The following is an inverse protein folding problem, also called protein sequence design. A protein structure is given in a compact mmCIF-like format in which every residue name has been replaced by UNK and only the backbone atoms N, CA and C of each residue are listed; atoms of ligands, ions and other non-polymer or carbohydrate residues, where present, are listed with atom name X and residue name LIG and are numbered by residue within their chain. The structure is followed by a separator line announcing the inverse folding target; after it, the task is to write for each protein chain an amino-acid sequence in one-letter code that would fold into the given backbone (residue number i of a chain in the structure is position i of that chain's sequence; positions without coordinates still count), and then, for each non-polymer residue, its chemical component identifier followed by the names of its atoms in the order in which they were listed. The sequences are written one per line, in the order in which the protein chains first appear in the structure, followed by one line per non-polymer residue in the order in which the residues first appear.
data_IF_001291487207
#
_entry.id   IF_001291487207
#
_cell.length_a   1.000
_cell.length_b   1.000
_cell.length_c   1.000
_cell.angle_alpha   90.00
_cell.angle_beta   90.00
_cell.angle_gamma   90.00
#
_symmetry.space_group_name_H-M   'P 1'
#
loop_
_entity.id
_entity.type
_entity.pdbx_description
1 polymer ?
#
# COMPACT_ATOMS: atom_id res chain seq x y z
N UNK A 1 24.68 -22.72 -79.52
CA UNK A 1 24.93 -21.16 -78.47
C UNK A 1 24.11 -21.98 -76.93
N UNK A 2 24.66 -22.61 -75.87
CA UNK A 2 24.00 -22.59 -74.81
C UNK A 2 24.01 -21.45 -73.63
N UNK A 3 22.76 -21.19 -73.54
CA UNK A 3 22.61 -20.21 -72.12
C UNK A 3 22.53 -20.68 -70.82
N UNK A 4 23.44 -20.02 -70.35
CA UNK A 4 23.67 -20.96 -68.93
C UNK A 4 22.50 -19.92 -67.92
N UNK A 5 21.61 -20.71 -67.10
CA UNK A 5 20.95 -19.55 -66.28
C UNK A 5 21.16 -19.79 -64.51
N UNK A 6 21.56 -18.93 -64.31
CA UNK A 6 22.05 -18.67 -62.87
C UNK A 6 21.17 -18.76 -61.86
N UNK A 7 20.83 -19.72 -60.85
CA UNK A 7 19.67 -19.63 -59.91
C UNK A 7 20.38 -18.88 -58.69
N UNK A 8 20.19 -17.69 -58.25
CA UNK A 8 20.44 -16.39 -57.09
C UNK A 8 19.74 -17.56 -56.03
N UNK A 9 20.19 -18.18 -54.99
CA UNK A 9 19.75 -18.35 -54.37
C UNK A 9 19.83 -17.70 -53.26
N UNK A 10 18.41 -16.73 -52.69
CA UNK A 10 18.64 -15.74 -51.28
C UNK A 10 18.44 -16.69 -50.20
N UNK A 11 19.14 -16.98 -49.51
CA UNK A 11 19.06 -17.36 -48.63
C UNK A 11 18.35 -16.40 -47.34
N UNK A 12 17.66 -16.40 -46.57
CA UNK A 12 16.29 -15.97 -46.03
C UNK A 12 17.21 -16.40 -44.70
N UNK A 13 17.70 -16.27 -43.55
CA UNK A 13 18.42 -16.09 -42.31
C UNK A 13 17.08 -15.91 -41.77
N UNK A 14 16.50 -16.82 -40.77
CA UNK A 14 15.37 -15.57 -39.84
C UNK A 14 16.17 -15.97 -39.18
N UNK A 15 16.40 -14.62 -38.47
CA UNK A 15 17.06 -14.54 -37.17
C UNK A 15 15.59 -14.91 -36.00
N UNK A 16 15.86 -15.96 -35.37
CA UNK A 16 15.31 -16.44 -33.86
C UNK A 16 15.42 -15.34 -33.06
N UNK A 17 14.94 -14.42 -32.68
CA UNK A 17 15.17 -13.90 -31.19
C UNK A 17 14.57 -14.57 -30.31
N UNK A 18 15.66 -15.30 -29.56
CA UNK A 18 15.66 -16.07 -28.10
C UNK A 18 14.74 -15.03 -27.02
N UNK A 19 13.67 -14.85 -27.21
CA UNK A 19 12.79 -14.37 -25.99
C UNK A 19 13.15 -15.21 -24.74
N UNK A 20 14.77 -14.38 -24.03
CA UNK A 20 14.61 -14.58 -22.72
C UNK A 20 13.79 -14.63 -21.70
N UNK A 21 12.44 -15.36 -21.52
CA UNK A 21 11.83 -15.00 -20.61
C UNK A 21 12.40 -14.68 -19.42
N UNK A 22 12.76 -13.84 -18.55
CA UNK A 22 13.31 -13.66 -17.01
C UNK A 22 12.38 -14.62 -16.33
N UNK A 23 12.99 -15.72 -16.28
CA UNK A 23 13.20 -16.57 -15.24
C UNK A 23 13.45 -16.07 -14.17
N UNK A 24 11.86 -15.44 -13.32
CA UNK A 24 12.45 -14.89 -11.58
C UNK A 24 13.08 -16.74 -10.96
N UNK A 25 14.12 -16.32 -10.63
CA UNK A 25 14.83 -17.09 -9.57
C UNK A 25 14.10 -17.23 -8.21
N UNK A 26 14.28 -18.66 -8.07
CA UNK A 26 13.43 -18.60 -6.51
C UNK A 26 13.99 -17.71 -5.40
N UNK A 27 13.22 -17.40 -4.87
CA UNK A 27 13.77 -16.15 -4.19
C UNK A 27 14.28 -16.75 -2.75
N UNK A 28 15.21 -16.33 -1.89
CA UNK A 28 15.71 -17.33 -0.59
C UNK A 28 15.07 -17.29 0.44
N UNK A 29 14.46 -19.19 1.00
CA UNK A 29 14.03 -18.96 2.02
C UNK A 29 14.34 -18.19 3.11
N UNK A 30 13.58 -18.26 4.36
CA UNK A 30 13.68 -17.71 5.77
C UNK A 30 14.72 -17.55 6.40
N UNK A 31 15.57 -19.26 5.97
CA UNK A 31 16.65 -19.50 6.77
C UNK A 31 17.77 -19.69 6.20
N UNK A 32 17.57 -18.90 5.34
CA UNK A 32 18.86 -18.26 4.20
C UNK A 32 19.50 -17.15 4.30
N UNK A 33 18.05 -16.22 5.14
CA UNK A 33 18.25 -14.27 5.24
C UNK A 33 19.43 -13.95 5.96
N UNK A 34 20.07 -13.28 5.85
CA UNK A 34 20.87 -12.75 7.03
C UNK A 34 19.82 -11.74 7.98
N UNK A 35 20.55 -12.19 9.46
CA UNK A 35 20.03 -11.06 10.36
C UNK A 35 20.04 -9.05 9.55
N UNK A 36 19.33 -8.37 9.89
CA UNK A 36 18.84 -7.18 9.31
C UNK A 36 17.55 -7.04 8.52
N UNK A 37 17.68 -6.24 7.49
CA UNK A 37 17.04 -6.39 6.26
C UNK A 37 17.83 -6.94 5.19
N UNK A 38 17.11 -8.13 4.28
CA UNK A 38 17.10 -8.59 2.96
C UNK A 38 16.43 -7.97 1.90
N UNK A 39 16.80 -7.31 1.00
CA UNK A 39 16.02 -7.06 -0.25
C UNK A 39 16.12 -8.22 -1.20
N UNK A 40 14.37 -8.32 -1.48
CA UNK A 40 14.34 -9.32 -2.52
C UNK A 40 13.66 -9.47 -3.83
N UNK A 41 13.88 -9.53 -5.08
CA UNK A 41 13.31 -8.97 -6.54
C UNK A 41 12.87 -10.52 -6.92
N UNK A 42 11.75 -10.48 -6.69
CA UNK A 42 10.89 -11.38 -6.85
C UNK A 42 10.70 -11.82 -8.75
N UNK A 43 10.79 -10.69 -9.57
CA UNK A 43 10.82 -10.90 -11.11
C UNK A 43 9.65 -11.25 -11.49
N UNK A 44 9.05 -12.08 -12.85
CA UNK A 44 8.22 -12.39 -13.13
C UNK A 44 7.36 -11.18 -13.63
N UNK A 45 6.15 -11.31 -13.14
CA UNK A 45 4.99 -10.19 -13.08
C UNK A 45 5.29 -8.76 -12.65
N UNK A 46 5.92 -8.86 -11.77
CA UNK A 46 6.70 -7.74 -10.74
C UNK A 46 7.09 -6.47 -11.68
N UNK A 47 6.76 -5.44 -11.03
CA UNK A 47 7.54 -4.33 -11.88
C UNK A 47 6.72 -2.99 -11.10
N UNK A 48 7.43 -1.66 -11.17
CA UNK A 48 7.21 -0.47 -10.89
C UNK A 48 6.73 -0.10 -12.35
N UNK A 49 5.91 1.21 -11.79
CA UNK A 49 5.30 1.86 -13.04
C UNK A 49 5.60 2.47 -14.00
N UNK A 50 7.31 2.73 -14.33
CA UNK A 50 8.27 3.02 -15.38
C UNK A 50 8.51 2.08 -15.99
N UNK A 51 8.52 0.43 -15.67
CA UNK A 51 9.10 -0.57 -16.11
C UNK A 51 10.35 -1.03 -15.74
N UNK A 52 10.70 -0.47 -14.60
CA UNK A 52 12.00 -0.61 -13.45
C UNK A 52 11.34 -2.24 -12.45
N UNK A 53 12.59 -2.60 -12.44
CA UNK A 53 12.33 -3.95 -11.40
C UNK A 53 11.98 -3.53 -10.18
N UNK A 54 10.84 -4.58 -9.86
CA UNK A 54 10.27 -4.29 -8.11
C UNK A 54 11.13 -5.09 -7.33
N UNK A 55 11.34 -4.54 -5.63
CA UNK A 55 11.99 -5.23 -4.69
C UNK A 55 11.15 -5.04 -3.74
N UNK A 56 10.90 -6.10 -2.74
CA UNK A 56 10.47 -5.34 -1.44
C UNK A 56 11.76 -6.22 -0.32
N UNK A 57 11.13 -5.99 0.58
CA UNK A 57 12.52 -6.05 2.11
C UNK A 57 11.82 -6.61 3.38
N UNK A 58 12.62 -8.14 3.73
CA UNK A 58 12.26 -8.95 4.79
C UNK A 58 13.14 -8.66 5.85
N UNK A 59 12.98 -8.77 7.10
CA UNK A 59 13.70 -8.87 8.31
C UNK A 59 13.19 -10.04 9.03
N UNK A 60 14.24 -11.06 9.42
CA UNK A 60 13.89 -12.14 10.34
C UNK A 60 14.05 -11.64 11.87
N UNK A 61 13.08 -11.84 12.12
CA UNK A 61 12.70 -11.64 13.91
C UNK A 61 12.00 -12.61 14.74
N UNK A 62 11.00 -12.68 15.65
CA UNK A 62 10.29 -13.50 16.30
C UNK A 62 9.11 -13.92 15.09
N UNK A 63 9.42 -15.27 15.13
CA UNK A 63 8.18 -15.95 14.25
C UNK A 63 6.73 -15.94 14.18
N UNK A 64 6.66 -16.26 15.68
CA UNK A 64 5.43 -15.93 16.09
C UNK A 64 4.58 -14.51 16.31
N UNK A 65 5.99 -13.34 15.34
CA UNK A 65 5.37 -12.15 15.65
C UNK A 65 5.73 -11.70 14.35
N UNK A 66 4.44 -11.28 13.17
CA UNK A 66 5.09 -10.66 11.80
C UNK A 66 4.41 -9.49 11.71
N UNK A 67 5.00 -7.83 11.34
CA UNK A 67 4.94 -6.98 10.94
C UNK A 67 4.50 -7.52 9.09
N UNK A 68 3.72 -6.85 8.70
CA UNK A 68 3.52 -6.67 6.95
C UNK A 68 3.29 -5.24 7.30
N UNK A 69 4.45 -4.55 6.32
CA UNK A 69 4.74 -2.72 5.85
C UNK A 69 4.13 -2.74 4.71
N UNK A 70 2.83 -1.91 4.48
CA UNK A 70 2.39 -1.22 3.02
C UNK A 70 2.98 -0.15 2.84
N UNK A 71 4.55 0.48 2.04
CA UNK A 71 4.85 1.86 2.06
C UNK A 71 3.49 2.52 1.33
N UNK A 72 3.66 3.65 1.67
CA UNK A 72 2.91 5.13 0.73
C UNK A 72 3.84 5.16 -0.58
N UNK A 73 3.52 6.47 -0.82
CA UNK A 73 4.43 7.15 -2.16
C UNK A 73 3.55 7.83 -2.56
N UNK A 74 2.06 7.92 -2.41
CA UNK A 74 1.45 8.66 -3.66
C UNK A 74 0.62 8.11 -4.65
N UNK A 75 -0.12 8.38 -5.79
CA UNK A 75 -0.88 7.64 -6.61
C UNK A 75 -1.26 8.62 -7.97
N UNK A 76 -1.15 8.05 -9.13
CA UNK A 76 -1.38 8.77 -10.27
C UNK A 76 -2.78 7.98 -10.92
N UNK A 77 -3.72 8.22 -11.89
CA UNK A 77 -4.90 7.80 -12.69
C UNK A 77 -5.18 9.00 -13.28
N UNK A 78 -4.64 9.76 -14.22
CA UNK A 78 -4.42 11.01 -15.57
C UNK A 78 -3.10 11.06 -15.40
N UNK A 79 -2.95 11.77 -17.14
CA UNK A 79 -2.14 11.78 -17.63
C UNK A 79 -1.00 12.85 -16.77
N UNK A 80 -1.35 14.14 -16.60
CA UNK A 80 -0.48 15.39 -15.46
C UNK A 80 0.33 14.70 -14.32
N UNK A 81 -0.42 13.79 -13.86
CA UNK A 81 -0.24 13.42 -12.81
C UNK A 81 0.43 11.98 -12.50
N UNK A 82 0.70 11.18 -13.37
CA UNK A 82 1.34 10.41 -13.92
C UNK A 82 2.54 10.30 -14.71
N UNK A 83 2.86 11.53 -15.72
CA UNK A 83 3.61 11.65 -16.56
C UNK A 83 5.21 12.29 -15.35
N UNK A 84 6.32 11.45 -15.57
CA UNK A 84 7.32 12.14 -14.88
C UNK A 84 8.27 13.39 -15.21
N UNK A 85 7.83 13.63 -16.56
CA UNK A 85 8.23 15.35 -16.51
C UNK A 85 7.09 16.13 -16.56
N UNK A 86 6.06 15.82 -15.86
CA UNK A 86 4.85 16.74 -15.96
C UNK A 86 5.28 17.30 -14.19
N UNK A 87 3.90 16.70 -13.29
CA UNK A 87 3.50 17.35 -12.19
C UNK A 87 3.51 15.74 -11.70
N UNK A 88 4.21 14.26 -11.42
CA UNK A 88 3.92 13.40 -10.85
C UNK A 88 3.75 13.46 -9.56
N UNK A 89 2.82 12.60 -8.49
CA UNK A 89 2.44 12.53 -7.67
C UNK A 89 2.53 11.09 -6.80
N UNK A 90 3.76 10.59 -7.67
CA UNK A 90 4.17 9.38 -6.98
C UNK A 90 5.51 8.64 -6.92
N UNK A 91 6.11 8.09 -6.27
CA UNK A 91 7.57 7.60 -6.43
C UNK A 91 7.67 6.77 -7.20
N UNK A 92 8.67 6.44 -8.35
CA UNK A 92 7.75 5.43 -9.87
C UNK A 92 9.22 4.36 -9.37
N UNK A 93 9.98 4.37 -8.58
CA UNK A 93 10.97 3.67 -8.36
C UNK A 93 11.34 2.56 -7.34
N UNK A 94 12.12 1.72 -7.16
CA UNK A 94 12.26 1.06 -5.18
C UNK A 94 13.30 1.36 -5.39
N UNK A 95 14.65 1.75 -6.26
CA UNK A 95 15.68 2.56 -5.65
C UNK A 95 16.08 3.64 -4.84
N UNK A 96 15.36 4.31 -3.86
CA UNK A 96 15.09 5.04 -3.37
C UNK A 96 15.19 5.05 -2.00
N UNK A 97 15.65 6.11 -0.82
CA UNK A 97 15.72 5.97 0.32
C UNK A 97 14.04 6.31 0.80
N UNK A 98 13.46 6.02 0.21
CA UNK A 98 11.87 6.49 0.90
C UNK A 98 11.35 4.51 0.46
N UNK A 99 11.67 3.57 -0.60
CA UNK A 99 11.31 2.61 -0.22
C UNK A 99 12.45 1.46 0.45
N UNK A 100 13.60 2.44 1.15
CA UNK A 100 14.47 1.54 2.09
C UNK A 100 13.84 1.75 3.38
N UNK A 101 13.78 0.27 4.10
CA UNK A 101 13.13 0.34 5.10
C UNK A 101 14.66 0.54 6.39
N UNK A 102 15.64 0.43 5.90
CA UNK A 102 16.69 0.21 7.27
C UNK A 102 16.77 2.27 7.08
N UNK A 103 16.31 2.78 6.31
CA UNK A 103 16.80 4.42 6.22
C UNK A 103 15.21 5.15 7.45
N UNK A 104 14.23 4.37 7.34
CA UNK A 104 13.39 5.07 8.16
C UNK A 104 13.52 4.88 9.53
N UNK A 105 12.67 5.60 10.51
CA UNK A 105 12.35 6.10 11.82
C UNK A 105 11.07 5.55 12.20
N UNK A 106 10.25 5.49 13.82
CA UNK A 106 9.25 5.01 14.20
C UNK A 106 9.16 4.00 14.30
N UNK A 107 8.73 2.88 13.69
CA UNK A 107 8.26 1.70 13.89
C UNK A 107 9.60 0.62 13.27
N UNK A 108 10.61 1.68 12.71
CA UNK A 108 11.18 0.81 12.13
C UNK A 108 13.15 0.85 13.15
N UNK A 109 12.49 1.69 14.00
CA UNK A 109 13.36 2.63 15.01
C UNK A 109 14.48 0.89 15.90
N UNK A 110 14.61 -0.11 15.72
CA UNK A 110 14.86 -1.50 16.28
C UNK A 110 15.65 -1.26 17.44
N UNK A 111 16.32 -0.48 17.82
CA UNK A 111 16.88 -0.20 18.60
C UNK A 111 16.43 0.59 19.80
N UNK A 112 15.38 1.14 19.62
CA UNK A 112 14.58 2.18 20.12
C UNK A 112 13.91 1.33 21.47
N UNK A 113 14.10 0.99 23.14
CA UNK A 113 13.72 0.37 23.75
C UNK A 113 12.11 0.99 23.88
N UNK A 114 11.35 1.90 23.28
CA UNK A 114 10.06 1.70 23.37
C UNK A 114 9.26 1.07 22.23
N UNK A 115 9.99 1.13 20.94
CA UNK A 115 9.83 0.24 19.97
C UNK A 115 8.71 -1.23 20.37
N UNK A 116 7.11 -1.24 20.38
CA UNK A 116 6.74 -2.95 20.67
C UNK A 116 7.19 -3.79 19.07
N UNK A 117 7.61 -3.48 18.42
CA UNK A 117 8.02 -3.85 17.14
C UNK A 117 9.48 -4.47 17.08
N UNK A 118 10.38 -4.45 18.19
CA UNK A 118 11.88 -4.40 17.96
C UNK A 118 12.48 -5.72 17.25
N UNK A 119 11.46 -6.82 17.71
CA UNK A 119 11.66 -8.41 18.29
C UNK A 119 10.98 -8.87 17.01
N UNK A 120 10.16 -8.22 16.42
CA UNK A 120 9.07 -8.73 14.89
C UNK A 120 10.46 -9.32 13.88
N UNK A 121 9.17 -10.20 13.09
CA UNK A 121 9.98 -10.92 11.74
C UNK A 121 9.08 -9.22 11.11
N UNK A 122 9.07 -8.56 9.92
CA UNK A 122 9.04 -7.75 8.92
C UNK A 122 9.27 -8.09 7.75
N UNK A 123 7.96 -7.85 6.93
CA UNK A 123 8.01 -7.73 5.68
C UNK A 123 7.70 -6.23 5.11
N UNK A 124 8.45 -5.75 4.36
CA UNK A 124 7.94 -4.39 4.12
C UNK A 124 7.97 -4.35 2.40
N UNK A 125 6.65 -3.95 2.26
CA UNK A 125 6.25 -4.10 0.63
C UNK A 125 6.79 -2.42 0.34
N UNK A 126 6.95 -2.79 -0.55
CA UNK A 126 7.36 -1.27 -1.74
C UNK A 126 7.07 -1.08 -2.36
N UNK A 127 6.58 -0.12 -2.45
CA UNK A 127 5.39 1.15 -3.06
C UNK A 127 6.36 1.90 -4.64
N UNK A 128 6.04 1.70 -6.10
CA UNK A 128 6.30 1.88 -7.08
C UNK A 128 5.40 2.31 -7.97
N UNK A 129 3.70 1.75 -8.48
CA UNK A 129 3.39 1.32 -9.11
C UNK A 129 1.80 2.46 -9.08
N UNK A 130 1.84 3.54 -8.18
CA UNK A 130 1.02 4.91 -8.45
C UNK A 130 -0.70 4.44 -8.39
N UNK A 131 -0.91 3.26 -7.77
CA UNK A 131 -2.06 2.50 -7.24
C UNK A 131 -2.68 1.73 -6.09
N UNK A 132 -1.75 2.65 -5.17
CA UNK A 132 -2.42 2.02 -3.81
C UNK A 132 -2.30 0.38 -3.67
N UNK A 133 -1.38 0.01 -4.34
CA UNK A 133 -0.98 -1.56 -4.30
C UNK A 133 -2.45 -2.40 -4.81
N UNK A 134 -3.14 -1.94 -5.27
CA UNK A 134 -4.34 -2.74 -5.98
C UNK A 134 -4.59 -2.44 -6.96
N UNK A 135 -4.12 -2.15 -7.71
CA UNK A 135 -3.87 -1.79 -9.30
C UNK A 135 -3.61 -3.56 -9.88
N UNK A 136 -4.17 -3.29 -11.15
CA UNK A 136 -3.74 -4.49 -11.91
C UNK A 136 -4.03 -4.15 -13.61
N UNK A 137 -3.50 -3.55 -14.03
CA UNK A 137 -3.60 -2.68 -15.07
C UNK A 137 -2.35 -2.25 -15.82
N UNK A 138 -2.29 -1.90 -17.37
CA UNK A 138 -1.21 -1.19 -17.96
C UNK A 138 -2.17 -0.11 -18.97
N UNK A 139 -1.98 0.80 -18.54
CA UNK A 139 -2.41 2.31 -18.78
C UNK A 139 -1.77 3.12 -19.80
N UNK A 140 -2.28 3.83 -21.16
CA UNK A 140 -1.83 4.55 -21.74
C UNK A 140 -2.56 5.83 -21.50
N UNK A 141 -2.14 7.49 -20.54
CA UNK A 141 -2.64 8.21 -20.77
C UNK A 141 -2.32 9.24 -21.45
N UNK A 142 -3.22 9.75 -21.60
CA UNK A 142 -3.08 11.14 -22.58
C UNK A 142 -2.29 12.50 -21.62
N UNK A 143 -1.16 13.02 -22.29
CA UNK A 143 -0.69 14.28 -21.84
C UNK A 143 -0.84 15.62 -22.06
N UNK A 144 -1.99 16.24 -22.01
CA UNK A 144 -2.04 17.44 -22.79
C UNK A 144 -0.45 18.53 -23.08
N UNK A 145 -0.97 19.35 -24.15
CA UNK A 145 0.70 20.26 -24.13
C UNK A 145 0.13 21.03 -23.09
N UNK A 146 1.17 21.84 -22.28
CA UNK A 146 1.62 23.05 -21.22
C UNK A 146 2.44 24.12 -22.14
N UNK A 147 2.55 25.13 -21.37
CA UNK A 147 3.74 25.95 -21.95
C UNK A 147 5.12 25.53 -22.43
N UNK A 148 5.37 24.77 -21.86
CA UNK A 148 6.90 24.01 -21.47
C UNK A 148 6.60 23.03 -22.41
N UNK A 149 5.79 21.89 -22.64
CA UNK A 149 5.77 20.76 -23.16
C UNK A 149 4.66 20.59 -23.92
N UNK A 150 4.85 19.98 -25.19
CA UNK A 150 4.08 19.47 -26.33
C UNK A 150 3.11 18.13 -25.79
N UNK A 151 1.85 18.27 -26.61
CA UNK A 151 1.24 17.00 -25.98
C UNK A 151 1.65 15.97 -26.22
N UNK A 152 1.49 14.78 -25.64
CA UNK A 152 2.40 13.30 -25.80
C UNK A 152 1.31 12.03 -24.89
N UNK A 153 1.72 10.94 -25.13
CA UNK A 153 1.27 10.07 -23.96
C UNK A 153 2.45 9.24 -23.03
N UNK A 154 2.23 9.18 -22.19
CA UNK A 154 2.37 8.15 -20.56
C UNK A 154 1.85 7.10 -20.75
N UNK A 155 2.87 5.66 -20.18
CA UNK A 155 2.29 4.33 -20.15
C UNK A 155 2.62 4.05 -19.02
N UNK A 156 2.10 3.61 -17.64
CA UNK A 156 1.97 3.55 -16.57
C UNK A 156 1.64 1.80 -16.29
N UNK A 157 2.75 1.11 -15.46
CA UNK A 157 2.31 -0.04 -14.90
C UNK A 157 1.75 0.06 -13.72
N UNK A 158 0.51 -0.28 -13.65
CA UNK A 158 -0.23 -0.42 -12.39
C UNK A 158 -0.42 -1.46 -12.11
N UNK A 159 1.00 -1.91 -11.90
CA UNK A 159 0.63 -3.70 -10.91
C UNK A 159 1.28 -3.74 -9.36
N UNK A 160 0.25 -2.72 -8.85
CA UNK A 160 0.46 -3.30 -7.30
C UNK A 160 -0.13 -4.50 -6.69
N UNK A 161 -1.48 -4.51 -7.28
CA UNK A 161 -1.70 -5.95 -7.05
C UNK A 161 -0.48 -6.92 -7.11
N UNK A 162 0.26 -7.18 -8.41
CA UNK A 162 1.11 -8.22 -8.50
C UNK A 162 2.21 -8.10 -7.54
N UNK A 163 2.59 -6.84 -7.42
CA UNK A 163 3.91 -6.52 -6.47
C UNK A 163 3.58 -7.15 -4.86
N UNK A 164 2.26 -6.50 -4.76
CA UNK A 164 1.93 -6.52 -2.95
C UNK A 164 2.18 -8.43 -3.19
N UNK A 165 1.06 -9.05 -3.92
CA UNK A 165 1.35 -10.44 -3.35
C UNK A 165 2.13 -11.69 -3.97
N UNK A 166 3.96 -10.80 -4.83
CA UNK A 166 4.52 -11.66 -4.18
C UNK A 166 5.16 -11.29 -3.19
N UNK A 167 5.17 -10.51 -2.34
CA UNK A 167 5.64 -10.18 -1.23
C UNK A 167 4.94 -11.49 0.16
N UNK A 168 3.48 -11.53 -0.57
CA UNK A 168 2.80 -12.34 0.81
C UNK A 168 3.22 -13.81 0.08
N UNK A 169 2.88 -13.80 -1.18
CA UNK A 169 3.03 -15.64 -1.46
C UNK A 169 4.39 -15.66 -0.55
N UNK A 170 5.67 -15.39 -0.52
CA UNK A 170 6.89 -15.26 -0.13
C UNK A 170 6.41 -15.52 1.30
N UNK A 171 5.71 -14.73 2.01
CA UNK A 171 5.41 -14.63 3.46
C UNK A 171 4.51 -15.82 3.98
N UNK A 172 3.55 -16.26 2.91
CA UNK A 172 3.02 -17.30 3.58
C UNK A 172 3.81 -18.93 3.19
N UNK A 173 4.37 -18.81 2.22
CA UNK A 173 5.72 -20.02 1.85
C UNK A 173 6.64 -20.04 2.88
N UNK A 174 6.72 -19.12 4.31
CA UNK A 174 8.25 -19.03 4.72
C UNK A 174 7.92 -18.76 6.18
N UNK A 175 6.54 -18.70 6.69
CA UNK A 175 5.96 -18.25 8.36
C UNK A 175 4.59 -19.09 8.17
N UNK A 176 4.82 -20.43 9.05
CA UNK A 176 3.87 -21.45 9.21
C UNK A 176 2.83 -21.46 9.40
N UNK A 177 2.62 -20.45 10.66
CA UNK A 177 1.62 -20.52 12.10
C UNK A 177 2.11 -19.05 13.01
N UNK A 178 2.14 -17.67 12.89
CA UNK A 178 2.41 -16.93 12.87
C UNK A 178 1.11 -16.68 14.36
N UNK A 179 1.19 -16.07 15.09
CA UNK A 179 0.27 -15.90 16.15
C UNK A 179 -0.23 -14.75 16.63
N UNK A 180 0.62 -13.66 15.65
CA UNK A 180 0.01 -11.90 16.04
C UNK A 180 1.36 -11.70 14.68
N UNK A 181 -0.27 -10.83 13.93
CA UNK A 181 0.35 -9.99 12.77
C UNK A 181 -0.60 -8.86 12.65
N UNK A 182 0.34 -7.89 12.00
CA UNK A 182 0.29 -6.39 12.40
C UNK A 182 0.21 -6.59 10.69
N UNK A 183 -0.61 -6.20 10.23
CA UNK A 183 -1.10 -5.37 9.17
C UNK A 183 -1.12 -4.24 9.00
N UNK A 184 -0.20 -3.46 8.46
CA UNK A 184 -0.41 -1.27 8.45
C UNK A 184 0.34 -1.14 6.94
N UNK A 185 -0.15 0.40 6.91
CA UNK A 185 0.77 0.80 5.65
C UNK A 185 -0.03 2.03 5.71
N UNK A 186 1.25 3.08 5.46
CA UNK A 186 1.25 4.72 5.67
C UNK A 186 0.60 4.96 4.05
N UNK A 187 -0.08 6.13 4.55
CA UNK A 187 -0.85 6.57 2.97
C UNK A 187 -0.89 5.95 2.20
N UNK A 188 -0.69 5.82 0.92
CA UNK A 188 -1.23 4.68 -0.47
C UNK A 188 -1.41 3.33 0.08
N UNK A 189 -0.47 2.89 1.20
CA UNK A 189 -0.28 1.90 1.17
C UNK A 189 -1.29 1.35 3.15
N UNK A 190 -2.33 2.74 3.33
CA UNK A 190 -2.73 2.78 4.70
C UNK A 190 -4.36 1.46 3.60
N UNK A 191 -4.65 2.54 2.74
CA UNK A 191 -5.44 2.30 2.11
C UNK A 191 -5.77 0.68 1.15
N UNK A 192 -4.35 0.43 0.95
CA UNK A 192 -4.32 -0.98 0.86
C UNK A 192 -4.59 -1.76 1.92
N UNK A 193 -4.29 -1.50 3.30
CA UNK A 193 -4.06 -2.92 4.41
C UNK A 193 -4.72 -3.19 4.11
N UNK A 194 -6.40 -2.53 4.63
CA UNK A 194 -7.33 -3.63 5.19
C UNK A 194 -8.12 -4.99 4.20
N UNK A 195 -7.64 -4.21 2.85
CA UNK A 195 -7.56 -5.77 1.88
C UNK A 195 -6.68 -6.79 2.31
N UNK A 196 -5.67 -6.36 2.50
CA UNK A 196 -4.39 -7.32 2.49
C UNK A 196 -4.67 -7.74 4.15
N UNK A 197 -5.07 -7.06 4.60
CA UNK A 197 -5.53 -8.00 6.07
C UNK A 197 -6.38 -9.44 6.11
N UNK A 198 -7.33 -9.50 5.24
CA UNK A 198 -8.14 -9.83 4.94
C UNK A 198 -8.06 -11.45 3.98
N UNK A 199 -6.80 -11.04 3.04
CA UNK A 199 -6.15 -11.84 2.35
C UNK A 199 -5.27 -12.98 3.38
N UNK A 200 -4.25 -12.06 4.53
CA UNK A 200 -3.65 -12.58 5.33
C UNK A 200 -4.46 -13.13 6.27
N UNK A 201 -5.47 -13.19 6.63
CA UNK A 201 -6.62 -13.71 7.36
C UNK A 201 -6.90 -14.98 6.84
N UNK A 202 -7.47 -14.88 5.74
CA UNK A 202 -7.50 -16.44 4.98
C UNK A 202 -6.33 -17.11 4.92
N UNK A 203 -5.30 -16.83 5.27
CA UNK A 203 -4.31 -18.22 5.07
C UNK A 203 -3.80 -18.27 6.59
N UNK A 204 -3.88 -17.72 7.48
CA UNK A 204 -3.62 -17.61 9.01
C UNK A 204 -5.04 -17.59 9.52
N UNK A 205 -6.01 -18.28 9.78
CA UNK A 205 -7.29 -17.99 10.59
C UNK A 205 -7.09 -18.12 12.27
N UNK A 206 -5.94 -19.02 12.81
CA UNK A 206 -6.03 -19.10 13.70
C UNK A 206 -5.39 -17.63 14.37
N UNK A 207 -4.35 -16.76 13.82
CA UNK A 207 -3.40 -15.64 14.17
C UNK A 207 -4.80 -14.43 14.87
N UNK A 208 -3.81 -13.66 15.48
CA UNK A 208 -4.26 -12.72 15.67
C UNK A 208 -4.08 -11.94 14.76
N UNK A 209 -4.86 -10.64 14.34
CA UNK A 209 -4.79 -10.06 13.04
C UNK A 209 -4.80 -8.72 13.52
N UNK A 210 -4.33 -7.98 13.78
CA UNK A 210 -4.19 -6.22 13.79
C UNK A 210 -4.28 -5.73 12.43
N UNK A 211 -5.44 -4.50 11.69
CA UNK A 211 -5.03 -3.61 10.74
C UNK A 211 -4.69 -2.44 11.17
N UNK A 212 -3.94 -1.34 10.85
CA UNK A 212 -3.72 -0.21 10.89
C UNK A 212 -3.67 0.48 9.82
N UNK A 213 -4.57 1.38 9.44
CA UNK A 213 -4.04 2.26 8.06
C UNK A 213 -3.81 4.05 8.97
N UNK A 214 -2.36 4.03 8.54
CA UNK A 214 -1.76 5.32 8.92
C UNK A 214 -1.57 6.33 7.54
N UNK A 215 -3.02 7.13 7.80
CA UNK A 215 -3.14 8.43 6.80
C UNK A 215 -3.41 8.28 5.67
N UNK A 216 -4.77 7.92 5.66
CA UNK A 216 -5.84 8.02 4.72
C UNK A 216 -7.08 7.24 4.52
N UNK A 217 -7.36 8.00 5.36
CA UNK A 217 -8.85 7.97 6.28
C UNK A 217 -10.00 8.78 5.80
N UNK A 218 -9.37 10.15 4.74
CA UNK A 218 -10.74 11.15 4.53
C UNK A 218 -11.06 10.82 2.82
N UNK A 219 -10.52 9.46 2.23
CA UNK A 219 -11.06 9.57 0.95
C UNK A 219 -12.27 8.50 1.16
N UNK A 220 -13.87 9.31 1.11
CA UNK A 220 -14.71 8.81 0.93
C UNK A 220 -15.53 8.88 0.23
N UNK A 221 -16.73 7.80 -0.51
CA UNK A 221 -17.49 7.61 -1.50
C UNK A 221 -17.31 7.24 -2.96
N UNK A 222 -17.94 7.90 -3.80
CA UNK A 222 -17.77 7.71 -4.96
C UNK A 222 -16.68 8.54 -5.44
N UNK A 223 -16.46 9.63 -5.54
CA UNK A 223 -15.17 10.43 -5.84
C UNK A 223 -14.11 9.54 -6.20
N UNK A 224 -13.92 8.80 -5.14
CA UNK A 224 -12.91 8.12 -5.51
C UNK A 224 -12.90 6.37 -6.56
N UNK A 225 -13.86 6.87 -7.43
CA UNK A 225 -14.49 5.87 -8.23
C UNK A 225 -13.06 6.17 -9.68
N UNK A 226 -12.58 7.03 -9.98
CA UNK A 226 -11.75 7.29 -11.14
C UNK A 226 -10.57 6.76 -11.27
N UNK A 227 -9.82 6.66 -10.22
CA UNK A 227 -8.88 5.78 -9.89
C UNK A 227 -8.70 4.75 -9.92
N UNK A 228 -9.92 4.18 -8.68
CA UNK A 228 -9.91 2.74 -8.64
C UNK A 228 -10.41 2.13 -9.51
N UNK A 229 -11.13 2.84 -11.22
CA UNK A 229 -11.93 2.15 -12.44
C UNK A 229 -10.48 2.30 -13.01
N UNK A 230 -9.52 3.48 -13.64
CA UNK A 230 -8.08 3.44 -13.36
C UNK A 230 -7.27 2.40 -13.60
N UNK A 231 -6.90 1.73 -12.44
CA UNK A 231 -6.38 0.99 -11.80
C UNK A 231 -6.77 -0.35 -11.83
N UNK A 232 -7.87 -0.62 -12.29
CA UNK A 232 -8.65 -1.76 -12.91
C UNK A 232 -8.71 -3.03 -11.52
N UNK A 233 -9.18 -1.97 -10.46
CA UNK A 233 -9.08 -2.65 -8.88
C UNK A 233 -10.42 -3.80 -8.70
N UNK A 234 -11.23 -3.72 -9.52
CA UNK A 234 -12.48 -4.70 -10.20
C UNK A 234 -11.65 -5.91 -10.03
N UNK A 235 -10.93 -6.16 -10.67
CA UNK A 235 -10.03 -7.69 -11.10
C UNK A 235 -9.07 -8.20 -10.26
N UNK A 236 -9.33 -7.54 -9.30
CA UNK A 236 -8.54 -8.12 -8.11
C UNK A 236 -8.84 -8.92 -7.06
N UNK A 237 -10.56 -8.38 -6.82
CA UNK A 237 -11.06 -8.77 -5.95
C UNK A 237 -11.26 -10.37 -5.62
N UNK A 238 -11.32 -10.91 -4.27
CA UNK A 238 -11.02 -12.04 -4.04
C UNK A 238 -12.80 -12.41 -4.23
N UNK A 239 -12.95 -13.76 -4.33
CA UNK A 239 -14.14 -14.52 -4.51
C UNK A 239 -14.59 -14.42 -3.58
N UNK A 240 -15.05 -13.72 -2.61
CA UNK A 240 -15.76 -13.99 -0.85
C UNK A 240 -16.93 -12.90 -1.20
N UNK A 241 -18.65 -13.47 -0.40
CA UNK A 241 -19.62 -13.15 -0.84
C UNK A 241 -19.76 -11.44 -0.88
N UNK A 242 -18.90 -10.74 -0.04
CA UNK A 242 -19.05 -9.81 0.11
C UNK A 242 -19.24 -8.61 -1.07
N UNK A 243 -18.23 -9.13 -1.96
CA UNK A 243 -17.89 -8.15 -3.47
C UNK A 243 -19.03 -9.22 -4.55
N UNK A 244 -19.80 -10.02 -3.98
CA UNK A 244 -20.36 -10.33 -5.14
C UNK A 244 -21.69 -9.49 -5.81
N UNK A 245 -22.32 -8.18 -5.71
CA UNK A 245 -22.67 -6.95 -6.54
C UNK A 245 -22.13 -5.70 -6.09
N UNK A 246 -20.77 -6.01 -5.96
CA UNK A 246 -19.82 -4.61 -6.09
C UNK A 246 -19.34 -4.68 -7.62
N UNK A 247 -19.65 -3.47 -8.08
CA UNK A 247 -18.98 -3.00 -9.56
C UNK A 247 -18.24 -2.53 -9.36
N UNK A 248 -17.58 -2.32 -10.67
CA UNK A 248 -16.52 -1.07 -10.80
C UNK A 248 -17.16 0.36 -10.62
N UNK A 249 -17.94 0.57 -11.11
CA UNK A 249 -18.54 2.16 -10.77
C UNK A 249 -18.97 2.32 -9.32
N UNK A 250 -19.30 0.90 -8.13
CA UNK A 250 -19.91 1.14 -7.25
C UNK A 250 -18.55 0.93 -6.19
N UNK A 251 -17.14 0.26 -6.03
CA UNK A 251 -15.99 0.16 -5.31
C UNK A 251 -15.86 1.96 -4.60
N UNK A 252 -15.43 1.85 -3.56
CA UNK A 252 -14.87 2.57 -2.65
C UNK A 252 -14.08 2.19 -1.54
N UNK A 253 -13.02 3.02 -1.09
CA UNK A 253 -11.78 2.72 -0.11
C UNK A 253 -12.48 1.90 1.18
N UNK A 254 -13.81 2.66 1.58
CA UNK A 254 -14.46 1.38 2.56
C UNK A 254 -15.16 0.02 2.53
N UNK A 255 -15.31 -0.44 1.05
CA UNK A 255 -15.70 -1.52 0.52
C UNK A 255 -14.35 -1.99 1.07
N UNK A 256 -13.31 -1.94 1.21
CA UNK A 256 -11.78 -2.53 1.60
C UNK A 256 -11.74 -3.08 2.89
N UNK A 257 -12.40 -1.77 3.95
CA UNK A 257 -12.84 -2.41 5.37
C UNK A 257 -13.88 -3.60 5.45
N UNK A 258 -15.04 -3.18 5.00
CA UNK A 258 -16.36 -3.76 4.64
C UNK A 258 -16.16 -4.99 4.92
N UNK A 259 -15.54 -5.49 3.84
CA UNK A 259 -15.94 -6.59 3.17
C UNK A 259 -14.86 -7.32 4.03
N UNK A 260 -13.48 -6.81 4.59
CA UNK A 260 -12.66 -7.94 5.04
C UNK A 260 -13.27 -8.00 6.76
N UNK A 261 -13.74 -7.08 7.22
CA UNK A 261 -14.73 -6.87 8.90
C UNK A 261 -15.87 -8.66 8.66
N UNK A 262 -16.78 -7.98 7.26
CA UNK A 262 -17.93 -9.20 7.09
C UNK A 262 -17.47 -10.56 6.76
N UNK A 263 -16.02 -10.64 6.34
CA UNK A 263 -15.48 -11.98 5.88
C UNK A 263 -14.93 -12.88 7.02
N UNK A 264 -13.90 -11.82 7.98
CA UNK A 264 -13.76 -12.52 9.34
C UNK A 264 -13.80 -12.11 10.61
N UNK A 265 -14.23 -12.23 11.45
CA UNK A 265 -13.91 -12.19 12.91
C UNK A 265 -12.46 -12.19 13.61
N UNK A 266 -11.25 -12.12 13.13
CA UNK A 266 -10.06 -12.24 13.46
C UNK A 266 -9.31 -11.08 13.32
N UNK A 267 -10.01 -9.96 12.50
CA UNK A 267 -9.28 -9.07 12.15
C UNK A 267 -9.61 -8.12 12.76
N UNK A 268 -9.23 -7.13 13.84
CA UNK A 268 -9.03 -5.72 14.62
C UNK A 268 -8.90 -4.91 13.46
N UNK A 269 -9.54 -3.87 13.47
CA UNK A 269 -9.00 -2.71 12.55
C UNK A 269 -9.22 -1.40 13.25
N UNK A 270 -8.00 -0.42 12.42
CA UNK A 270 -7.81 0.32 13.18
C UNK A 270 -7.40 1.63 11.84
N UNK A 271 -7.70 2.69 12.09
CA UNK A 271 -7.02 4.45 11.34
C UNK A 271 -6.46 5.14 12.42
N UNK A 272 -5.05 5.56 11.79
CA UNK A 272 -4.76 7.05 12.28
C UNK A 272 -4.84 8.34 11.44
N UNK A 273 -4.81 9.19 12.14
CA UNK A 273 -5.03 10.54 11.16
C UNK A 273 -5.15 11.86 11.70
N UNK A 274 -4.08 12.67 10.82
CA UNK A 274 -4.36 13.77 11.45
C UNK A 274 -5.16 15.14 10.95
N UNK A 275 -5.97 15.88 11.66
CA UNK A 275 -7.16 16.60 11.58
C UNK A 275 -7.10 17.24 9.95
N UNK A 276 -5.48 17.74 9.91
CA UNK A 276 -5.41 18.74 9.20
C UNK A 276 -4.17 19.05 8.02
N UNK A 277 -4.25 17.36 7.76
CA UNK A 277 -3.27 16.62 6.45
C UNK A 277 -3.23 17.28 5.28
N UNK A 278 -2.63 18.01 4.95
CA UNK A 278 -2.28 18.26 3.61
C UNK A 278 -1.94 18.20 2.80
N UNK A 279 -1.53 16.92 2.57
CA UNK A 279 -1.54 15.87 1.56
C UNK A 279 -2.67 15.35 1.41
N UNK A 280 -3.45 14.73 2.64
CA UNK A 280 -5.07 13.90 1.99
C UNK A 280 -5.66 15.34 1.29
N UNK A 281 -6.09 16.62 1.83
CA UNK A 281 -6.45 17.81 1.29
C UNK A 281 -5.96 17.98 -0.33
N UNK A 282 -4.51 17.68 -0.87
CA UNK A 282 -4.17 17.86 -1.82
C UNK A 282 -4.38 16.91 -2.83
N UNK A 283 -4.69 15.35 -2.40
CA UNK A 283 -5.35 14.61 -3.55
C UNK A 283 -6.76 14.59 -3.39
N UNK A 284 -7.73 14.74 -2.11
CA UNK A 284 -9.30 15.00 -2.45
C UNK A 284 -9.48 16.26 -3.57
N UNK A 285 -8.55 17.12 -3.64
CA UNK A 285 -8.90 18.45 -4.48
C UNK A 285 -9.01 17.62 -6.01
N UNK A 286 -7.60 16.68 -6.23
CA UNK A 286 -7.78 15.80 -7.42
C UNK A 286 -8.82 15.34 -7.88
N UNK A 287 -9.71 14.85 -6.61
CA UNK A 287 -10.83 14.18 -7.50
C UNK A 287 -12.02 15.04 -6.86
N UNK A 288 -11.84 16.68 -6.60
CA UNK A 288 -12.68 17.36 -6.75
C UNK A 288 -13.34 17.67 -5.04
N UNK A 289 -12.83 17.15 -4.47
CA UNK A 289 -13.53 17.23 -3.13
C UNK A 289 -13.07 18.60 -2.51
N UNK A 290 -13.94 18.96 -1.39
CA UNK A 290 -13.15 20.44 -0.70
C UNK A 290 -13.92 20.36 0.73
N UNK A 291 -14.36 19.57 1.06
CA UNK A 291 -15.03 19.06 2.58
C UNK A 291 -13.84 19.51 3.56
N UNK A 292 -14.33 19.70 4.62
CA UNK A 292 -13.03 19.55 5.97
C UNK A 292 -12.82 18.41 5.90
N UNK A 293 -11.51 17.63 6.33
CA UNK A 293 -10.59 16.25 7.01
C UNK A 293 -11.71 16.22 7.46
N UNK A 294 -11.59 16.42 8.88
CA UNK A 294 -12.30 15.86 9.84
C UNK A 294 -13.83 15.27 9.64
N UNK A 295 -14.69 16.01 8.61
CA UNK A 295 -16.27 15.73 8.57
C UNK A 295 -15.74 14.38 7.88
N UNK A 296 -15.13 14.16 6.92
CA UNK A 296 -15.02 13.41 5.51
C UNK A 296 -14.39 11.76 6.19
N UNK A 297 -13.31 12.32 7.25
CA UNK A 297 -13.10 11.02 8.36
C UNK A 297 -13.91 10.85 9.00
N UNK A 298 -14.85 11.31 9.90
CA UNK A 298 -16.14 11.04 10.71
C UNK A 298 -17.26 10.47 9.19
N UNK A 299 -17.07 10.78 8.51
CA UNK A 299 -18.10 10.32 7.34
C UNK A 299 -17.81 8.61 6.93
N UNK A 300 -16.86 8.45 7.09
CA UNK A 300 -16.04 7.80 6.43
C UNK A 300 -16.13 6.66 7.63
N UNK A 301 -15.75 6.53 9.05
CA UNK A 301 -16.07 5.67 10.26
C UNK A 301 -17.22 5.32 10.57
N UNK A 302 -18.22 6.56 9.90
CA UNK A 302 -19.78 6.07 10.29
C UNK A 302 -20.29 4.95 9.73
N UNK A 303 -19.30 5.29 8.23
CA UNK A 303 -19.63 4.26 6.87
C UNK A 303 -19.16 2.96 7.33
N UNK A 304 -18.22 2.63 7.69
CA UNK A 304 -17.32 1.47 7.67
C UNK A 304 -18.14 0.52 9.11
N UNK A 305 -18.20 1.12 10.44
CA UNK A 305 -18.79 0.55 11.49
C UNK A 305 -20.49 0.34 11.01
N UNK A 306 -21.16 1.24 10.31
CA UNK A 306 -22.55 0.97 10.49
C UNK A 306 -22.64 -0.45 9.10
N UNK A 307 -22.15 -0.37 8.38
CA UNK A 307 -22.23 -1.31 7.05
C UNK A 307 -21.41 -3.07 7.59
N UNK A 308 -20.17 -2.59 8.33
CA UNK A 308 -19.72 -3.73 8.50
C UNK A 308 -20.33 -4.35 9.81
N UNK A 309 -20.68 -3.64 11.15
CA UNK A 309 -21.14 -4.31 12.34
C UNK A 309 -20.43 -3.85 13.07
N UNK A 310 -18.79 -3.42 12.62
CA UNK A 310 -17.71 -4.42 13.42
C UNK A 310 -17.21 -2.89 13.76
N UNK A 311 -16.15 -2.46 15.10
CA UNK A 311 -15.90 -1.43 15.84
C UNK A 311 -14.64 -1.26 15.15
N UNK A 312 -14.30 -0.18 14.73
CA UNK A 312 -13.40 0.90 13.83
C UNK A 312 -12.75 1.42 14.84
N UNK A 313 -11.33 1.26 15.39
CA UNK A 313 -10.19 1.67 16.46
C UNK A 313 -9.63 3.31 15.33
N UNK A 314 -10.12 4.41 16.02
CA UNK A 314 -9.90 5.23 15.59
C UNK A 314 -8.50 5.96 16.75
N UNK A 315 -7.84 6.72 16.23
CA UNK A 315 -6.59 7.97 16.86
C UNK A 315 -6.51 9.04 15.56
N UNK A 316 -7.71 10.50 16.43
CA UNK A 316 -7.53 11.20 15.15
C UNK A 316 -6.30 12.57 16.03
N UNK A 317 -5.52 12.69 15.86
CA UNK A 317 -5.00 13.78 15.77
C UNK A 317 -4.25 14.83 15.36
N UNK A 318 -4.37 16.05 16.31
CA UNK A 318 -4.47 17.47 15.88
C UNK A 318 -3.26 17.98 14.51
N UNK A 319 -3.18 19.07 14.14
CA UNK A 319 -2.33 19.08 13.06
C UNK A 319 -2.29 18.83 11.36
N UNK A 320 -1.14 18.81 11.12
CA UNK A 320 -0.59 18.30 9.28
C UNK A 320 -0.29 17.59 8.81
N UNK A 321 0.68 16.29 9.96
CA UNK A 321 1.31 15.95 10.36
C UNK A 321 0.71 14.32 9.23
N UNK A 322 1.38 14.21 8.02
CA UNK A 322 0.86 13.18 6.53
C UNK A 322 2.01 11.59 7.22
N UNK A 323 1.23 10.41 7.65
CA UNK A 323 1.47 9.71 8.31
C UNK A 323 2.84 9.71 9.71
N UNK A 324 2.39 9.11 10.47
CA UNK A 324 3.27 9.00 12.06
C UNK A 324 4.14 7.71 11.88
N UNK A 325 3.82 6.37 11.07
CA UNK A 325 4.54 5.09 11.64
C UNK A 325 5.67 5.30 11.87
N UNK A 326 6.43 5.92 10.40
CA UNK A 326 7.89 6.05 9.87
C UNK A 326 8.52 7.27 10.53
N UNK A 327 7.64 8.07 11.60
CA UNK A 327 8.57 9.63 12.01
C UNK A 327 8.47 9.28 13.45
N UNK A 328 9.28 10.11 13.95
CA UNK A 328 9.71 10.15 15.12
C UNK A 328 8.66 10.08 16.11
N UNK A 329 7.61 11.51 15.76
CA UNK A 329 6.21 11.52 16.38
C UNK A 329 5.57 9.83 16.98
N UNK A 330 5.74 8.80 16.30
CA UNK A 330 5.34 7.87 16.74
C UNK A 330 5.42 7.51 18.33
N UNK A 331 6.53 7.97 18.82
CA UNK A 331 6.38 7.76 20.32
C UNK A 331 5.91 9.24 20.85
N UNK A 332 5.86 10.50 20.44
CA UNK A 332 5.98 11.57 21.14
C UNK A 332 4.25 12.19 21.42
N UNK A 333 3.39 12.21 20.04
CA UNK A 333 2.34 11.96 20.10
C UNK A 333 1.56 11.40 20.91
N UNK A 334 0.65 13.13 21.09
CA UNK A 334 -0.28 12.48 22.88
C UNK A 334 -1.61 12.98 22.57
N UNK A 335 -2.31 12.32 22.57
CA UNK A 335 -3.47 13.32 22.46
C UNK A 335 -4.75 12.95 23.18
N UNK A 336 -4.79 13.49 24.47
CA UNK A 336 -6.13 13.72 25.67
C UNK A 336 -5.69 13.04 26.84
N UNK A 337 -3.94 12.35 26.82
CA UNK A 337 -2.95 12.37 27.48
C UNK A 337 -2.86 10.22 27.46
N UNK A 338 -3.06 9.97 25.74
CA UNK A 338 -2.44 8.54 25.19
C UNK A 338 -1.81 9.07 24.12
N UNK A 339 -0.71 8.53 24.72
CA UNK A 339 0.30 8.66 23.41
C UNK A 339 -0.08 7.33 22.48
N UNK A 340 0.44 7.93 20.97
CA UNK A 340 -0.02 6.62 20.42
C UNK A 340 0.70 5.59 20.04
N UNK A 341 2.25 5.73 20.56
CA UNK A 341 2.92 4.15 20.68
C UNK A 341 2.67 3.07 21.26
N UNK A 342 1.83 4.18 22.46
CA UNK A 342 0.93 3.18 23.88
C UNK A 342 0.18 2.37 23.28
N UNK A 343 -0.76 3.35 22.42
CA UNK A 343 -1.97 3.07 22.10
C UNK A 343 -2.14 2.10 21.36
N UNK A 344 -1.07 1.99 20.03
CA UNK A 344 -0.58 0.92 19.18
C UNK A 344 -0.25 -0.69 19.74
N UNK A 345 0.52 -0.08 20.85
CA UNK A 345 1.14 -1.25 21.25
C UNK A 345 0.11 -2.34 21.88
N UNK A 346 -0.67 -1.27 23.02
CA UNK A 346 -2.21 -1.97 23.79
C UNK A 346 -3.09 -2.59 22.35
N UNK A 347 -3.26 -1.97 21.58
CA UNK A 347 -4.03 -2.49 20.00
C UNK A 347 -3.40 -3.87 19.69
N UNK A 348 -2.46 -3.59 19.33
CA UNK A 348 -1.34 -4.89 18.78
C UNK A 348 -1.42 -6.37 19.74
N UNK A 349 -1.47 -6.24 21.54
CA UNK A 349 -1.77 -7.13 22.53
C UNK A 349 -3.26 -7.34 22.51
N UNK A 350 -4.10 -6.78 21.59
CA UNK A 350 -5.81 -7.13 21.94
C UNK A 350 -6.26 -6.79 22.97
N UNK A 351 -5.69 -5.36 23.52
CA UNK A 351 -6.33 -4.96 24.90
C UNK A 351 -7.33 -3.73 24.44
N UNK A 352 -8.06 -3.47 24.68
CA UNK A 352 -9.77 -2.65 24.76
C UNK A 352 -9.07 -1.19 24.84
N UNK A 353 -8.49 -0.31 23.21
CA UNK A 353 -7.95 0.69 23.36
C UNK A 353 -9.10 2.18 23.53
N UNK A 354 -10.35 1.72 22.76
CA UNK A 354 -11.08 3.39 22.66
C UNK A 354 -10.57 3.86 22.04
N UNK A 355 -11.25 5.23 21.10
CA UNK A 355 -11.10 5.65 20.28
C UNK A 355 -10.52 7.37 21.36
N UNK A 356 -9.59 7.70 19.78
CA UNK A 356 -8.79 8.77 20.78
C UNK A 356 -8.61 10.17 19.47
N UNK A 357 -9.82 11.23 20.02
CA UNK A 357 -10.03 12.25 19.07
C UNK A 357 -9.43 13.85 19.72
N UNK A 358 -8.74 14.59 19.05
CA UNK A 358 -8.06 15.65 19.48
C UNK A 358 -9.06 16.67 19.85
N UNK A 359 -8.86 17.38 20.81
CA UNK A 359 -9.83 18.47 21.07
C UNK A 359 -9.59 19.72 20.53
N UNK A 360 -8.55 20.15 20.26
CA UNK A 360 -7.61 21.09 19.26
C UNK A 360 -7.39 20.29 18.20
N UNK A 361 -7.84 20.74 17.29
CA UNK A 361 -7.63 19.21 15.85
C UNK A 361 -6.60 20.45 15.06
N UNK A 362 -6.50 21.61 14.54
CA UNK A 362 -5.81 22.77 14.41
C UNK A 362 -4.32 22.69 14.56
N UNK A 363 -3.71 22.08 15.53
CA UNK A 363 -2.79 22.18 16.34
C UNK A 363 -2.29 21.52 16.26
N UNK A 364 -1.20 20.52 16.06
CA UNK A 364 -0.37 19.33 16.49
C UNK A 364 -0.20 19.07 17.99
N UNK A 365 -0.28 17.62 18.51
CA UNK A 365 -0.12 17.20 19.47
C UNK A 365 1.60 17.88 20.08
N UNK A 366 1.50 18.03 21.39
CA UNK A 366 2.94 18.75 22.01
C UNK A 366 3.51 19.81 21.24
N UNK A 367 2.68 20.95 20.35
CA UNK A 367 2.89 21.97 19.87
C UNK A 367 3.05 23.01 21.18
N UNK A 368 4.44 23.85 21.40
CA UNK A 368 4.27 24.44 22.50
C UNK A 368 4.25 25.85 22.33
#
# INVERSE_FOLDING_TARGET
MKKLLFFVMVGLLALSGTLVSAQGGDLPALDELSEGWNELRPGGETICSNGTEYAFYVRPGDSDKLLIYFNGGGACWFGQICDLNAHPTYVPVVETDHNNPATHVGIFELDNPENPFADWSMVYVSYCTADVHIGDAVVTYDVPASDDMEAHQVTINHKGYANAMSALDWTFANYDAPKTIFVTGSSAGAIASPFYAGLVADEYPEARIVQLGDAAGGYHGEEVQAPLSAWNTISILPDWPEYDEVTADGLSFEDLYVATALHTDNVTMAQYNAAEDETQYGFLSLVGIADPLPQLLDEAYQTIESQSGEELYTYTAGGELHTILRRPEFYTYEVGGVRFVDWVASLVAGEDVGDVMCDVCDVAPNAE
#
